data_IF_926698373503
#
_entry.id   IF_926698373503
#
_cell.length_a   1.000
_cell.length_b   1.000
_cell.length_c   1.000
_cell.angle_alpha   90.00
_cell.angle_beta   90.00
_cell.angle_gamma   90.00
#
_symmetry.space_group_name_H-M   'P 1'
#
loop_
_entity.id
_entity.type
_entity.pdbx_description
1 polymer ?
#
# COMPACT_ATOMS: atom_id res chain seq x y z
N UNK A 1 -9.79 12.42 3.87
CA UNK A 1 -8.82 11.56 5.35
C UNK A 1 -7.46 11.50 4.90
N UNK A 2 -6.65 12.08 3.92
CA UNK A 2 -5.58 11.70 3.89
C UNK A 2 -5.27 13.15 4.00
N UNK A 3 -5.80 14.28 3.31
CA UNK A 3 -5.54 15.62 4.28
C UNK A 3 -5.86 15.94 5.54
N UNK A 4 -6.70 15.01 5.93
CA UNK A 4 -6.66 15.81 7.70
C UNK A 4 -5.16 15.19 8.51
N UNK A 5 -4.74 14.37 8.08
CA UNK A 5 -3.05 14.08 8.28
C UNK A 5 -2.24 14.65 8.17
N UNK A 6 -1.71 15.93 7.47
CA UNK A 6 -0.94 16.60 6.80
C UNK A 6 -0.59 17.50 7.55
N UNK A 7 0.94 18.28 7.66
CA UNK A 7 0.76 19.92 8.34
C UNK A 7 -0.53 20.28 8.51
N UNK A 8 -0.94 21.56 9.32
CA UNK A 8 -1.78 22.73 9.39
C UNK A 8 -3.15 21.68 9.66
N UNK A 9 -3.62 20.37 10.20
CA UNK A 9 -4.63 19.83 10.10
C UNK A 9 -4.58 19.47 11.97
N UNK A 10 -6.00 19.46 12.75
CA UNK A 10 -5.74 19.28 13.89
C UNK A 10 -5.74 17.82 14.13
N UNK A 11 -5.21 16.56 13.20
CA UNK A 11 -5.20 15.39 13.00
C UNK A 11 -3.42 14.86 12.56
N UNK A 12 -2.60 15.96 12.70
CA UNK A 12 -1.67 16.53 12.13
C UNK A 12 -0.70 14.68 12.78
N UNK A 13 -0.32 13.87 12.17
CA UNK A 13 0.52 12.84 13.17
C UNK A 13 1.96 13.56 13.95
N UNK A 14 2.58 14.20 13.17
CA UNK A 14 3.78 15.08 13.13
C UNK A 14 4.68 14.41 12.46
N UNK A 15 5.75 15.84 12.24
CA UNK A 15 6.80 15.82 10.88
C UNK A 15 7.54 13.99 11.38
N UNK A 16 7.81 13.41 11.97
CA UNK A 16 8.36 12.39 12.13
C UNK A 16 7.52 11.26 11.69
N UNK A 17 6.66 10.92 12.02
CA UNK A 17 5.75 9.89 10.99
C UNK A 17 5.54 10.60 9.55
N UNK A 18 4.68 11.50 9.56
CA UNK A 18 4.91 11.99 7.88
C UNK A 18 5.75 11.66 7.18
N UNK A 19 6.71 11.77 7.35
CA UNK A 19 8.25 11.66 6.60
C UNK A 19 8.18 9.78 6.06
N UNK A 20 7.68 8.86 7.20
CA UNK A 20 8.20 7.83 6.93
C UNK A 20 7.34 6.28 6.51
N UNK A 21 6.08 7.29 6.85
CA UNK A 21 4.82 6.23 6.81
C UNK A 21 3.82 6.69 5.38
N UNK A 22 3.85 5.20 4.64
CA UNK A 22 2.93 4.99 3.71
C UNK A 22 1.67 4.09 3.94
N UNK A 23 1.04 4.94 3.10
CA UNK A 23 -0.33 4.41 3.24
C UNK A 23 -1.14 4.39 1.88
N UNK A 24 -1.92 2.61 2.56
CA UNK A 24 -2.36 2.03 0.77
C UNK A 24 -3.77 2.08 0.78
N UNK A 25 -4.43 1.61 0.31
CA UNK A 25 -6.24 1.61 0.67
C UNK A 25 -6.80 0.32 -0.24
N UNK A 26 -7.23 -0.85 0.26
CA UNK A 26 -8.03 -2.17 -0.27
C UNK A 26 -9.22 -1.45 -0.39
N UNK A 27 -9.90 -1.63 -1.48
CA UNK A 27 -11.71 -1.28 -1.46
C UNK A 27 -11.84 -2.71 -1.31
N UNK A 28 -13.31 -2.41 -0.68
CA UNK A 28 -14.32 -3.62 -0.20
C UNK A 28 -15.62 -3.40 -0.97
N UNK A 29 -16.36 -4.80 -0.60
CA UNK A 29 -17.83 -4.48 -1.71
C UNK A 29 -18.74 -3.67 -0.73
N UNK A 30 -18.63 -4.08 0.59
CA UNK A 30 -19.84 -3.17 1.60
C UNK A 30 -19.56 -1.91 2.11
N UNK A 31 -20.34 -1.45 3.07
CA UNK A 31 -21.41 -1.37 3.29
C UNK A 31 -22.42 -0.67 2.20
N UNK A 32 -21.91 -0.34 0.88
CA UNK A 32 -22.74 0.06 -0.42
C UNK A 32 -22.87 -1.12 -1.18
N UNK A 33 -23.55 -1.02 -2.48
CA UNK A 33 -23.77 -2.18 -3.16
C UNK A 33 -23.05 -2.42 -4.15
N UNK A 34 -21.77 -2.63 -3.43
CA UNK A 34 -20.53 -3.52 -4.25
C UNK A 34 -20.29 -3.18 -5.93
N UNK A 35 -20.66 -1.29 -5.79
CA UNK A 35 -20.11 -1.10 -7.18
C UNK A 35 -19.04 0.17 -6.71
N UNK A 36 -18.56 0.15 -6.14
CA UNK A 36 -17.27 0.53 -5.77
C UNK A 36 -15.95 0.23 -7.53
N UNK A 37 -15.68 1.45 -7.88
CA UNK A 37 -14.89 0.87 -9.09
C UNK A 37 -13.25 0.23 -8.91
N UNK A 38 -12.87 0.83 -8.05
CA UNK A 38 -11.54 0.49 -7.39
C UNK A 38 -11.77 -1.30 -6.70
N UNK A 39 -12.59 -1.30 -6.40
CA UNK A 39 -13.09 -2.46 -6.25
C UNK A 39 -13.26 -3.69 -6.80
N UNK A 40 -14.48 -3.19 -7.74
CA UNK A 40 -14.44 -4.02 -9.21
C UNK A 40 -13.40 -4.28 -10.22
N UNK A 41 -12.29 -3.33 -10.15
CA UNK A 41 -11.32 -3.71 -11.49
C UNK A 41 -9.89 -4.98 -10.70
N UNK A 42 -10.32 -4.61 -9.67
CA UNK A 42 -9.43 -5.73 -8.93
C UNK A 42 -10.37 -6.59 -7.63
N UNK A 43 -11.22 -7.14 -8.12
CA UNK A 43 -11.87 -8.43 -6.44
C UNK A 43 -11.68 -8.87 -5.84
N UNK A 44 -10.61 -9.69 -7.11
CA UNK A 44 -9.52 -10.83 -6.86
C UNK A 44 -8.22 -10.38 -5.44
N UNK A 45 -7.95 -9.48 -5.77
CA UNK A 45 -6.80 -8.62 -4.79
C UNK A 45 -7.23 -8.06 -3.29
N UNK A 46 -8.23 -7.68 -3.80
CA UNK A 46 -9.08 -6.72 -2.59
C UNK A 46 -9.74 -7.66 -1.56
N UNK A 47 -10.08 -8.88 -2.36
CA UNK A 47 -10.82 -9.98 -1.42
C UNK A 47 -9.56 -10.75 -0.73
N UNK A 48 -8.57 -10.64 -1.28
CA UNK A 48 -7.56 -11.59 -0.82
C UNK A 48 -7.01 -11.15 0.27
N UNK A 49 -7.01 -9.73 0.06
CA UNK A 49 -6.14 -8.66 0.87
C UNK A 49 -7.43 -8.28 1.88
N UNK A 50 -8.06 -8.20 1.98
CA UNK A 50 -9.78 -8.02 3.02
C UNK A 50 -9.63 -9.58 3.88
N UNK A 51 -9.54 -10.42 3.21
CA UNK A 51 -9.67 -12.05 3.97
C UNK A 51 -8.36 -11.91 4.99
N UNK A 52 -7.37 -11.92 4.29
CA UNK A 52 -6.05 -12.00 5.22
C UNK A 52 -5.87 -11.40 6.43
N UNK A 53 -6.34 -10.02 6.52
CA UNK A 53 -6.81 -9.37 7.53
C UNK A 53 -8.12 -9.43 8.17
N UNK A 54 -8.67 -10.51 7.69
CA UNK A 54 -10.28 -10.66 8.17
C UNK A 54 -10.95 -9.86 8.69
N UNK A 55 -10.77 -8.69 7.58
CA UNK A 55 -11.68 -7.12 7.73
C UNK A 55 -13.06 -7.68 7.34
N UNK A 56 -13.50 -6.96 8.66
CA UNK A 56 -15.58 -6.63 8.43
C UNK A 56 -16.49 -5.62 8.68
N UNK A 57 -15.52 -4.33 8.73
CA UNK A 57 -16.05 -3.55 8.84
C UNK A 57 -15.46 -2.03 7.54
N UNK A 58 -15.91 -1.03 7.55
CA UNK A 58 -15.01 0.30 6.82
C UNK A 58 -15.55 1.35 7.57
N UNK A 59 -14.86 2.75 7.89
CA UNK A 59 -13.14 2.29 7.86
C UNK A 59 -12.23 1.40 8.66
N UNK A 60 -11.44 0.91 7.94
CA UNK A 60 -10.71 0.02 8.82
C UNK A 60 -9.21 -0.20 8.67
N UNK A 61 -8.07 0.31 9.55
CA UNK A 61 -6.82 0.33 9.36
C UNK A 61 -5.75 -0.85 10.16
N UNK A 62 -4.71 -1.25 9.40
CA UNK A 62 -3.98 -1.90 10.13
C UNK A 62 -2.45 -0.95 9.81
N UNK A 63 -1.93 -1.36 11.11
CA UNK A 63 -1.12 -0.16 11.10
C UNK A 63 0.43 -1.26 11.32
N UNK A 64 1.64 -1.56 11.07
CA UNK A 64 2.51 -2.11 10.91
C UNK A 64 1.51 -3.40 11.11
N UNK A 65 0.53 -4.02 11.00
CA UNK A 65 -0.08 -5.47 11.15
C UNK A 65 -0.76 -5.68 12.09
N UNK A 66 -0.47 -4.55 12.94
CA UNK A 66 -1.45 -4.45 14.01
C UNK A 66 -2.67 -3.91 13.80
N UNK A 67 -3.98 -4.26 14.13
CA UNK A 67 -4.80 -3.61 13.94
C UNK A 67 -5.72 -2.62 14.81
N UNK A 68 -5.82 -1.43 14.21
CA UNK A 68 -5.90 -0.25 14.22
C UNK A 68 -7.18 0.35 14.54
N UNK A 69 -8.22 -0.67 14.17
CA UNK A 69 -9.47 0.03 14.23
C UNK A 69 -9.83 1.33 12.75
N UNK A 70 -11.23 1.68 14.02
CA UNK A 70 -11.78 2.64 12.52
C UNK A 70 -11.53 4.16 13.59
N UNK A 71 -11.13 4.09 14.56
CA UNK A 71 -10.77 5.24 15.33
C UNK A 71 -9.77 6.42 14.67
N UNK A 72 -9.55 7.81 14.81
CA UNK A 72 -8.86 8.45 13.99
C UNK A 72 -7.86 8.32 15.70
N UNK A 73 -7.81 8.54 16.75
CA UNK A 73 -7.18 8.33 17.56
C UNK A 73 -5.97 7.50 17.41
N UNK A 74 -6.43 6.18 17.31
CA UNK A 74 -5.63 4.84 17.21
C UNK A 74 -4.52 4.93 16.07
N UNK A 75 -5.12 5.82 14.68
CA UNK A 75 -4.51 6.01 13.14
C UNK A 75 -3.34 7.24 13.37
N UNK A 76 -3.60 7.59 14.83
CA UNK A 76 -2.16 8.65 15.10
C UNK A 76 -1.37 8.00 16.02
N UNK A 77 -2.07 7.53 17.14
CA UNK A 77 -1.06 7.00 17.98
C UNK A 77 -0.29 5.41 17.57
N UNK A 78 -0.88 4.76 17.32
CA UNK A 78 -0.01 3.72 16.14
C UNK A 78 1.02 3.46 16.10
N UNK A 79 0.88 4.38 14.92
CA UNK A 79 2.35 4.73 13.96
C UNK A 79 3.50 5.40 14.72
N UNK A 80 3.43 5.70 16.25
CA UNK A 80 4.34 6.23 17.05
C UNK A 80 4.64 4.95 17.83
N UNK A 81 4.19 3.59 17.95
CA UNK A 81 5.08 2.92 18.38
C UNK A 81 6.11 2.53 17.82
N UNK A 82 6.23 2.69 16.49
CA UNK A 82 7.01 1.75 15.81
C UNK A 82 8.43 2.84 15.44
N UNK A 83 8.17 4.48 16.02
CA UNK A 83 9.56 5.56 16.02
C UNK A 83 10.66 4.83 15.84
N UNK A 84 10.88 4.44 17.35
CA UNK A 84 12.35 4.12 18.04
C UNK A 84 12.71 1.98 17.65
N UNK A 85 12.02 1.71 16.65
CA UNK A 85 12.23 0.23 16.25
C UNK A 85 13.31 0.15 15.11
N UNK A 86 14.57 -0.93 15.10
CA UNK A 86 15.42 -1.23 14.29
C UNK A 86 14.82 -1.60 13.52
N UNK A 87 15.20 -1.09 11.94
CA UNK A 87 14.76 -1.63 11.03
C UNK A 87 16.02 -2.57 10.25
N UNK A 88 15.67 -3.86 10.17
CA UNK A 88 16.69 -5.48 9.85
C UNK A 88 16.55 -5.02 8.12
N UNK A 89 15.62 -4.55 7.91
CA UNK A 89 15.84 -4.83 6.26
C UNK A 89 15.76 -3.22 5.68
N UNK A 90 15.97 -3.42 4.32
CA UNK A 90 15.83 -2.47 3.59
C UNK A 90 15.38 -2.57 2.38
N UNK A 91 14.97 -1.74 1.54
CA UNK A 91 13.53 -1.44 0.25
C UNK A 91 14.25 -0.40 -0.47
N UNK A 92 14.42 -0.28 -1.45
CA UNK A 92 14.76 1.08 -2.66
C UNK A 92 14.10 0.76 -3.66
N UNK A 93 13.46 1.89 -4.36
CA UNK A 93 12.71 1.69 -5.56
C UNK A 93 13.59 2.84 -6.04
N UNK A 94 13.81 2.27 -7.76
CA UNK A 94 14.18 2.94 -8.60
C UNK A 94 13.48 3.17 -10.21
N UNK A 95 13.30 3.71 -10.88
CA UNK A 95 12.66 3.48 -11.57
C UNK A 95 12.48 4.92 -12.81
N UNK A 96 11.49 4.49 -13.91
CA UNK A 96 10.82 5.44 -14.90
C UNK A 96 9.41 5.53 -15.63
N UNK A 97 8.73 6.54 -15.71
CA UNK A 97 7.17 5.96 -16.25
C UNK A 97 7.19 6.94 -17.75
N UNK A 98 6.17 6.18 -18.41
CA UNK A 98 6.50 6.69 -19.85
C UNK A 98 4.88 6.81 -19.92
N UNK A 99 4.27 7.87 -19.89
CA UNK A 99 2.51 7.53 -19.49
C UNK A 99 1.56 6.58 -18.86
N UNK A 100 1.14 5.93 -19.17
CA UNK A 100 0.33 5.33 -18.29
C UNK A 100 1.02 3.62 -18.01
N UNK A 101 2.90 3.86 -18.18
CA UNK A 101 3.64 2.72 -18.33
C UNK A 101 4.55 3.04 -17.26
N UNK A 102 5.18 2.28 -16.50
CA UNK A 102 6.22 2.52 -15.54
C UNK A 102 7.18 0.83 -15.22
N UNK A 103 8.29 1.52 -15.34
CA UNK A 103 9.46 0.86 -15.17
C UNK A 103 10.36 0.53 -14.23
N UNK A 104 10.36 -0.29 -12.90
CA UNK A 104 11.15 -0.35 -11.71
C UNK A 104 11.89 -1.51 -11.63
N UNK A 105 13.31 -0.95 -10.65
CA UNK A 105 13.73 -1.98 -9.95
C UNK A 105 13.34 -2.00 -8.18
N UNK A 106 12.67 -2.98 -7.41
CA UNK A 106 12.95 -3.19 -6.28
C UNK A 106 14.03 -3.82 -5.63
N UNK A 107 15.33 -3.41 -4.56
CA UNK A 107 16.03 -3.32 -4.27
C UNK A 107 16.43 -3.56 -2.79
N UNK A 108 16.28 -4.83 -2.65
CA UNK A 108 16.41 -5.51 -0.98
C UNK A 108 17.90 -6.03 -0.45
N UNK A 109 18.02 -5.60 0.69
CA UNK A 109 18.95 -6.20 1.60
C UNK A 109 18.70 -7.02 3.36
N UNK A 110 19.05 -7.41 3.66
CA UNK A 110 18.89 -7.66 5.49
C UNK A 110 20.23 -7.63 5.71
N UNK A 111 20.33 -7.26 7.39
CA UNK A 111 21.34 -7.60 8.04
C UNK A 111 21.54 -8.62 8.74
N UNK A 112 20.19 -9.45 8.50
CA UNK A 112 20.06 -10.69 9.33
C UNK A 112 19.86 -11.58 7.84
N UNK A 113 19.59 -12.95 8.26
CA UNK A 113 19.66 -13.94 7.61
C UNK A 113 17.87 -14.68 7.88
N UNK A 114 17.36 -14.52 7.16
CA UNK A 114 15.96 -14.97 7.70
C UNK A 114 15.77 -16.37 8.28
N UNK A 115 15.07 -16.49 9.63
CA UNK A 115 14.92 -17.96 10.12
C UNK A 115 13.89 -18.55 8.93
N UNK A 116 14.42 -19.69 9.02
CA UNK A 116 13.74 -21.11 8.53
C UNK A 116 12.22 -21.32 8.52
N UNK A 117 11.77 -20.44 10.18
CA UNK A 117 10.71 -20.56 10.68
C UNK A 117 9.55 -19.60 10.33
N UNK A 118 10.30 -18.28 9.56
CA UNK A 118 9.51 -17.29 9.30
C UNK A 118 9.08 -17.44 7.79
N UNK A 119 7.77 -16.87 7.69
CA UNK A 119 7.30 -16.41 6.54
C UNK A 119 7.45 -15.21 5.87
N UNK A 120 8.30 -15.07 5.36
CA UNK A 120 8.47 -13.52 5.12
C UNK A 120 7.97 -13.21 3.21
N UNK A 121 7.50 -12.30 3.05
CA UNK A 121 7.23 -12.18 2.12
C UNK A 121 7.19 -10.40 1.39
N UNK A 122 8.11 -10.43 -0.16
CA UNK A 122 7.50 -9.41 -0.38
C UNK A 122 6.46 -8.64 -1.73
N UNK A 123 5.73 -7.75 -0.76
CA UNK A 123 4.51 -7.17 -1.66
C UNK A 123 5.49 -5.98 -2.01
N UNK A 124 4.62 -6.18 -3.76
CA UNK A 124 5.34 -4.79 -4.59
C UNK A 124 3.61 -4.36 -5.60
N UNK A 125 3.43 -3.15 -5.12
CA UNK A 125 2.17 -2.76 -5.23
C UNK A 125 2.33 -1.54 -6.42
N UNK A 126 1.54 -1.73 -7.36
CA UNK A 126 0.76 0.07 -7.97
C UNK A 126 -0.17 0.76 -7.23
N UNK A 127 0.19 1.97 -6.74
CA UNK A 127 -0.80 2.78 -6.55
C UNK A 127 -1.02 4.28 -7.05
N UNK A 128 -2.15 4.14 -6.68
CA UNK A 128 -2.29 5.58 -7.81
C UNK A 128 -2.61 7.01 -6.49
N UNK A 129 -1.81 7.89 -6.68
CA UNK A 129 -1.47 9.04 -5.46
C UNK A 129 -3.62 9.37 -5.45
N UNK A 130 -4.13 9.63 -5.99
CA UNK A 130 -5.66 10.43 -6.05
C UNK A 130 -6.42 9.92 -6.94
N UNK A 131 -7.65 9.09 -7.07
CA UNK A 131 -8.85 8.96 -7.90
C UNK A 131 -10.08 10.39 -7.49
N UNK A 132 -9.87 10.27 -8.29
CA UNK A 132 -11.44 11.12 -8.38
C UNK A 132 -12.56 10.82 -8.65
N UNK A 133 -13.57 10.10 -7.77
CA UNK A 133 -14.70 9.58 -7.89
C UNK A 133 -16.36 10.54 -7.75
N UNK A 134 -16.72 11.53 -8.18
CA UNK A 134 -17.79 12.22 -7.75
C UNK A 134 -18.71 11.88 -7.65
N UNK A 135 -19.10 10.46 -8.05
CA UNK A 135 -20.57 9.91 -7.61
C UNK A 135 -20.27 8.69 -7.03
N UNK A 136 -19.65 8.80 -5.79
CA UNK A 136 -19.00 8.09 -4.81
C UNK A 136 -20.80 7.98 -3.85
N UNK A 137 -21.33 7.07 -3.31
CA UNK A 137 -22.30 6.39 -2.74
C UNK A 137 -22.54 7.24 -1.64
N UNK A 138 -21.18 7.11 -0.96
CA UNK A 138 -20.91 7.17 0.59
C UNK A 138 -20.07 9.38 0.65
N UNK A 139 -20.85 9.78 -0.54
CA UNK A 139 -20.09 11.08 -0.62
C UNK A 139 -18.20 11.70 -0.53
N UNK A 140 -17.69 10.75 -0.32
CA UNK A 140 -16.38 10.68 -0.58
C UNK A 140 -15.66 10.48 -2.18
N UNK A 141 -15.33 11.95 -2.39
CA UNK A 141 -14.85 11.74 -3.82
C UNK A 141 -13.92 11.92 -4.26
N UNK A 142 -13.08 12.10 -3.34
CA UNK A 142 -11.68 11.62 -3.55
C UNK A 142 -11.07 10.52 -2.67
N UNK A 143 -10.10 9.39 -3.33
CA UNK A 143 -10.14 8.50 -2.68
C UNK A 143 -8.20 8.42 -3.32
N UNK A 144 -7.53 8.98 -2.18
CA UNK A 144 -5.91 8.99 -2.12
C UNK A 144 -5.03 7.69 -1.64
N UNK A 145 -4.20 7.00 -2.16
CA UNK A 145 -3.46 5.91 -2.59
C UNK A 145 -4.45 4.31 -2.46
N UNK A 146 -5.48 4.07 -3.61
CA UNK A 146 -5.84 3.08 -3.74
C UNK A 146 -5.08 2.15 -4.46
N UNK A 147 -4.86 0.69 -4.49
CA UNK A 147 -3.94 -0.04 -4.93
C UNK A 147 -5.07 -0.86 -6.23
N UNK A 148 -3.91 -0.40 -6.88
CA UNK A 148 -4.96 -0.91 -8.66
C UNK A 148 -4.14 -2.46 -8.34
N UNK A 149 -2.95 -2.65 -8.44
CA UNK A 149 -2.40 -4.11 -8.68
C UNK A 149 -1.31 -4.44 -7.35
N UNK A 150 -1.06 -5.82 -7.02
CA UNK A 150 -0.31 -6.58 -6.41
C UNK A 150 0.46 -7.36 -7.47
N UNK A 151 1.98 -6.62 -8.01
CA UNK A 151 2.71 -7.32 -8.80
C UNK A 151 3.28 -8.62 -8.23
N UNK A 152 3.56 -8.87 -7.09
CA UNK A 152 4.18 -9.95 -6.59
C UNK A 152 2.94 -11.34 -6.48
N UNK A 153 2.04 -10.89 -6.43
CA UNK A 153 0.44 -12.08 -6.32
C UNK A 153 0.08 -11.38 -5.22
N UNK A 154 -1.62 -11.85 -5.06
CA UNK A 154 -2.02 -11.69 -4.09
C UNK A 154 -1.60 -11.98 -2.71
N UNK A 155 -0.93 -12.55 -2.62
CA UNK A 155 -0.17 -13.50 -1.47
C UNK A 155 0.83 -13.10 -1.09
N UNK A 156 1.42 -12.29 -1.80
CA UNK A 156 2.89 -12.03 -2.13
C UNK A 156 3.80 -12.78 -2.58
N UNK A 157 5.06 -12.40 -3.09
CA UNK A 157 6.38 -13.33 -3.04
C UNK A 157 7.44 -13.97 -1.64
N UNK A 158 6.97 -14.86 -1.70
CA UNK A 158 8.11 -15.68 -0.98
C UNK A 158 9.31 -15.39 -0.62
N UNK A 159 10.52 -14.32 0.24
CA UNK A 159 11.55 -14.39 0.24
C UNK A 159 12.09 -15.07 1.66
N UNK A 160 13.66 -15.21 1.59
CA UNK A 160 14.65 -16.07 2.40
C UNK A 160 15.64 -15.13 2.11
N UNK A 161 15.82 -14.02 2.45
CA UNK A 161 17.38 -12.99 2.52
C UNK A 161 18.10 -14.13 3.43
N UNK A 162 19.51 -13.92 2.53
CA UNK A 162 20.67 -14.03 3.58
C UNK A 162 21.43 -12.87 4.06
N UNK A 163 21.88 -12.79 5.08
CA UNK A 163 22.74 -11.15 5.44
C UNK A 163 23.57 -10.65 4.16
N UNK A 164 23.99 -9.82 3.96
CA UNK A 164 24.62 -9.14 3.43
C UNK A 164 24.38 -8.99 1.89
N UNK A 165 23.54 -10.21 1.48
CA UNK A 165 22.97 -9.97 -0.29
C UNK A 165 21.99 -9.31 -0.54
N UNK A 166 22.37 -8.39 -1.42
CA UNK A 166 21.46 -7.42 -2.24
C UNK A 166 20.25 -8.29 -3.25
N UNK A 167 19.32 -8.46 -3.08
CA UNK A 167 18.32 -8.67 -3.85
C UNK A 167 17.56 -7.39 -4.93
N UNK A 168 17.11 -7.80 -6.24
CA UNK A 168 16.66 -6.72 -7.00
C UNK A 168 15.36 -7.80 -7.76
N UNK A 169 14.54 -7.19 -7.75
CA UNK A 169 13.14 -7.63 -8.71
C UNK A 169 12.72 -6.36 -9.67
N UNK A 170 12.81 -6.65 -10.63
CA UNK A 170 12.22 -6.04 -12.00
C UNK A 170 11.04 -5.69 -12.40
N UNK A 171 10.03 -4.71 -12.64
CA UNK A 171 8.91 -4.44 -12.96
C UNK A 171 8.82 -3.67 -14.23
N UNK A 172 7.88 -4.38 -14.93
CA UNK A 172 6.98 -3.51 -16.44
C UNK A 172 5.51 -3.89 -16.10
N UNK A 173 5.35 -2.37 -16.03
CA UNK A 173 3.76 -2.15 -15.90
C UNK A 173 3.15 -1.52 -16.16
N UNK A 174 1.64 -1.60 -16.84
CA UNK A 174 0.92 -0.78 -17.55
C UNK A 174 -0.39 -0.29 -16.96
N UNK A 175 -1.19 0.63 -16.89
CA UNK A 175 -2.53 0.88 -16.58
C UNK A 175 -3.45 -0.03 -17.01
N UNK A 176 -4.47 -1.03 -16.43
CA UNK A 176 -5.25 -1.89 -16.70
C UNK A 176 -6.55 -0.55 -17.59
N UNK A 177 -6.71 -1.79 -18.40
CA UNK A 177 -7.73 -0.77 -19.69
C UNK A 177 -8.88 -0.21 -18.89
N UNK A 178 -9.29 -1.20 -18.08
CA UNK A 178 -10.66 -1.19 -16.85
C UNK A 178 -10.23 0.37 -15.89
N UNK A 179 -8.79 0.92 -15.71
CA UNK A 179 -8.54 2.30 -15.15
C UNK A 179 -8.64 3.13 -16.11
N UNK A 180 -8.30 3.13 -17.28
CA UNK A 180 -8.36 4.23 -18.43
C UNK A 180 -9.43 4.46 -19.15
N UNK A 181 -10.85 3.08 -19.04
CA UNK A 181 -11.72 3.76 -19.86
C UNK A 181 -13.01 3.52 -19.01
N UNK A 182 -12.82 3.56 -17.44
CA UNK A 182 -13.89 4.58 -16.67
C UNK A 182 -14.55 5.41 -16.74
N UNK A 183 -15.66 5.59 -16.63
CA UNK A 183 -16.78 6.45 -17.14
C UNK A 183 -16.91 7.38 -16.07
N UNK A 184 -17.08 6.74 -14.74
CA UNK A 184 -17.25 7.60 -13.35
C UNK A 184 -15.74 8.08 -12.96
N UNK A 185 -14.78 7.55 -12.57
CA UNK A 185 -13.38 7.50 -12.36
C UNK A 185 -12.22 8.66 -12.79
N UNK A 186 -11.93 9.52 -12.65
CA UNK A 186 -10.75 10.34 -13.13
C UNK A 186 -9.29 10.40 -12.23
N UNK A 187 -8.33 10.46 -13.24
CA UNK A 187 -6.85 10.41 -12.13
C UNK A 187 -6.13 10.88 -13.09
N UNK A 188 -4.50 11.30 -12.92
CA UNK A 188 -3.42 11.34 -13.63
C UNK A 188 -2.44 10.76 -13.45
N UNK A 189 -2.01 10.49 -14.58
CA UNK A 189 -0.74 9.26 -14.58
C UNK A 189 0.25 10.04 -14.11
N UNK A 190 0.61 11.16 -13.69
CA UNK A 190 1.86 11.32 -12.94
C UNK A 190 1.56 10.84 -11.44
N UNK A 191 0.29 10.82 -10.75
CA UNK A 191 0.15 10.04 -9.40
C UNK A 191 -0.05 8.89 -9.52
N UNK A 192 0.86 7.84 -10.88
CA UNK A 192 1.04 6.74 -10.53
C UNK A 192 2.28 6.65 -9.41
N UNK A 193 2.40 5.75 -8.47
CA UNK A 193 3.25 5.00 -7.62
C UNK A 193 3.55 3.51 -7.74
N UNK A 194 4.96 3.41 -6.54
CA UNK A 194 4.73 2.04 -6.46
C UNK A 194 5.27 1.77 -4.91
N UNK A 195 4.85 1.15 -4.53
CA UNK A 195 4.85 0.64 -2.90
C UNK A 195 5.15 -0.63 -2.76
N UNK A 196 6.38 -0.78 -2.30
CA UNK A 196 6.82 -2.12 -1.84
C UNK A 196 7.70 -2.42 -0.30
N UNK A 197 7.00 -3.37 0.05
CA UNK A 197 7.09 -3.76 1.68
C UNK A 197 7.30 -4.98 1.62
N UNK A 198 8.28 -5.37 2.78
CA UNK A 198 8.49 -6.87 3.20
C UNK A 198 7.60 -7.33 4.37
N UNK A 199 6.58 -8.21 4.71
CA UNK A 199 5.95 -8.50 5.31
C UNK A 199 6.05 -10.06 6.13
N UNK A 200 6.01 -9.72 7.15
CA UNK A 200 5.90 -11.33 8.14
C UNK A 200 4.67 -12.20 8.02
N UNK A 201 4.14 -12.60 6.90
CA UNK A 201 2.90 -13.51 6.62
C UNK A 201 2.12 -13.86 7.74
N UNK A 202 2.60 -14.30 8.91
CA UNK A 202 1.95 -14.72 9.68
C UNK A 202 1.58 -14.12 10.64
N UNK A 203 2.62 -13.16 11.24
CA UNK A 203 2.32 -12.21 11.90
C UNK A 203 1.91 -11.31 11.52
N UNK A 204 1.33 -10.93 10.07
CA UNK A 204 0.88 -9.51 9.65
C UNK A 204 1.80 -8.33 9.52
N UNK A 205 3.07 -8.53 10.57
CA UNK A 205 3.70 -7.41 10.52
C UNK A 205 4.84 -7.27 9.09
N UNK A 206 4.56 -5.58 9.26
CA UNK A 206 5.32 -5.76 8.16
C UNK A 206 6.86 -4.70 8.57
N UNK A 207 7.55 -5.42 8.87
CA UNK A 207 9.04 -4.95 8.41
C UNK A 207 10.00 -4.03 7.92
N UNK A 208 9.49 -3.94 6.70
CA UNK A 208 10.14 -2.52 6.11
C UNK A 208 9.01 -2.00 4.91
N UNK A 209 8.98 -0.86 4.60
CA UNK A 209 7.92 -0.23 3.38
C UNK A 209 9.35 0.83 3.00
N UNK A 210 8.80 1.47 1.53
CA UNK A 210 9.13 1.93 0.82
C UNK A 210 8.10 2.10 -0.35
N UNK A 211 8.12 3.57 -1.30
CA UNK A 211 7.50 4.00 -1.75
C UNK A 211 8.59 5.02 -2.98
N UNK A 212 7.69 5.22 -4.21
CA UNK A 212 8.46 5.85 -5.05
C UNK A 212 7.86 6.25 -6.27
N UNK A 213 7.82 7.74 -6.25
CA UNK A 213 6.72 8.30 -7.25
C UNK A 213 7.55 8.43 -8.34
N UNK A 214 7.48 7.93 -9.89
CA UNK A 214 7.90 8.53 -10.93
C UNK A 214 7.97 10.11 -10.95
N UNK A 215 9.19 10.58 -11.15
CA UNK A 215 9.48 11.95 -11.84
C UNK A 215 9.00 12.11 -13.42
#
# INVERSE_FOLDING_TARGET
MNTSLKPGTTLYVGTAIDTIWSQIYYHVWWPGQGNDPMYLMNQSMNRARNNYYENNYTPHMYTNGKDSGSGTATWISDPKTYLEEVGLYEINLSGSQSGNEISFDVKMNAIETTPTSQDLRLFVATVMDTVHYPASPNGLTEHHNPVIALLTGNTGKQMKFISGITYTESFTWSMPSDWINHADISWKSSGLKAVAWIQNYKSKEVLQVNEFEFD
#
